data_IF_890085449418
#
_entry.id   IF_890085449418
#
_cell.length_a   1.000
_cell.length_b   1.000
_cell.length_c   1.000
_cell.angle_alpha   90.00
_cell.angle_beta   90.00
_cell.angle_gamma   90.00
#
_symmetry.space_group_name_H-M   'P 1'
#
loop_
_entity.id
_entity.type
_entity.pdbx_description
1 polymer ?
#
# COMPACT_ATOMS: atom_id res chain seq x y z
N UNK A 1 0.80 4.11 29.45
CA UNK A 1 2.16 4.78 28.35
C UNK A 1 3.03 4.18 27.22
N UNK A 2 2.40 4.39 26.06
CA UNK A 2 2.68 2.78 24.60
C UNK A 2 3.85 3.69 24.52
N UNK A 3 4.70 4.52 24.28
CA UNK A 3 5.90 5.24 23.68
C UNK A 3 6.95 4.07 23.86
N UNK A 4 7.31 4.01 22.83
CA UNK A 4 8.82 2.65 22.61
C UNK A 4 9.92 3.14 23.65
N UNK A 5 10.32 2.98 24.71
CA UNK A 5 11.92 3.42 25.16
C UNK A 5 12.92 2.68 24.79
N UNK A 6 12.62 1.59 23.45
CA UNK A 6 13.67 1.08 23.42
C UNK A 6 14.00 1.24 22.06
N UNK A 7 13.63 2.50 21.50
CA UNK A 7 13.63 3.34 20.32
C UNK A 7 14.52 4.84 20.30
N UNK A 8 15.49 4.88 20.19
CA UNK A 8 15.66 6.44 20.36
C UNK A 8 16.06 7.41 19.18
N UNK A 9 16.63 6.39 17.74
CA UNK A 9 16.57 6.85 16.48
C UNK A 9 16.14 6.12 15.58
N UNK A 10 15.01 6.62 14.39
CA UNK A 10 14.66 6.27 13.73
C UNK A 10 14.81 6.86 12.36
N UNK A 11 14.59 5.66 11.43
CA UNK A 11 15.43 6.25 9.97
C UNK A 11 14.10 5.86 9.01
N UNK A 12 13.83 6.85 8.42
CA UNK A 12 12.76 7.44 7.77
C UNK A 12 13.23 7.18 5.94
N UNK A 13 12.60 6.21 5.28
CA UNK A 13 12.65 5.93 3.57
C UNK A 13 11.43 6.45 3.10
N UNK A 14 12.28 7.59 2.19
CA UNK A 14 11.17 8.28 1.53
C UNK A 14 10.98 7.57 0.27
N UNK A 15 10.23 7.99 -1.08
CA UNK A 15 10.00 8.07 -1.91
C UNK A 15 10.91 8.06 -3.36
N UNK A 16 11.54 8.93 -3.12
CA UNK A 16 12.26 9.24 -4.00
C UNK A 16 12.12 10.36 -5.05
N UNK A 17 12.20 9.93 -6.68
CA UNK A 17 11.86 11.38 -7.14
C UNK A 17 10.09 11.56 -7.44
N UNK A 18 9.75 12.48 -7.48
CA UNK A 18 8.57 12.74 -7.65
C UNK A 18 8.15 12.43 -8.95
N UNK A 19 7.42 11.25 -9.68
CA UNK A 19 6.83 11.20 -11.15
C UNK A 19 4.99 11.57 -10.97
N UNK A 20 4.93 12.04 -11.94
CA UNK A 20 3.53 12.51 -12.31
C UNK A 20 2.67 11.59 -12.40
N UNK A 21 1.90 11.63 -11.52
CA UNK A 21 0.31 10.94 -10.93
C UNK A 21 1.28 9.89 -10.17
N UNK A 22 2.65 10.04 -9.38
CA UNK A 22 2.63 8.87 -8.50
C UNK A 22 3.71 10.19 -7.19
N UNK A 23 3.86 9.89 -5.93
CA UNK A 23 4.99 10.43 -4.92
C UNK A 23 4.47 11.56 -4.04
N UNK A 24 3.61 12.75 -4.81
CA UNK A 24 3.76 13.58 -3.75
C UNK A 24 3.04 13.51 -2.57
N UNK A 25 2.30 12.71 -2.51
CA UNK A 25 1.63 12.47 -1.48
C UNK A 25 2.34 11.55 -0.33
N UNK A 26 3.01 10.81 -1.39
CA UNK A 26 4.41 10.37 -0.31
C UNK A 26 5.02 11.29 0.35
N UNK A 27 5.37 12.11 -0.40
CA UNK A 27 6.18 13.13 0.34
C UNK A 27 5.27 13.85 1.30
N UNK A 28 4.18 14.15 1.71
CA UNK A 28 3.30 14.72 2.85
C UNK A 28 3.41 13.39 3.52
N UNK A 29 3.15 12.16 3.31
CA UNK A 29 3.30 11.44 4.84
C UNK A 29 4.58 11.52 5.42
N UNK A 30 5.87 11.04 4.59
CA UNK A 30 6.87 11.07 5.26
C UNK A 30 7.21 12.80 6.13
N UNK A 31 6.67 13.78 5.67
CA UNK A 31 6.40 15.35 6.31
C UNK A 31 5.76 14.86 7.45
N UNK A 32 4.68 14.40 7.64
CA UNK A 32 3.97 14.53 8.60
C UNK A 32 4.52 13.05 9.69
N UNK A 33 5.24 12.05 8.83
CA UNK A 33 5.94 11.39 10.05
C UNK A 33 7.08 11.64 10.53
N UNK A 34 8.11 12.35 9.94
CA UNK A 34 9.11 13.14 10.64
C UNK A 34 8.41 13.87 11.75
N UNK A 35 7.83 15.17 11.61
CA UNK A 35 6.73 15.72 12.38
C UNK A 35 6.51 15.20 13.58
N UNK A 36 5.51 14.01 13.76
CA UNK A 36 5.00 13.62 14.56
C UNK A 36 6.18 12.89 15.24
N UNK A 37 6.92 12.32 14.65
CA UNK A 37 8.04 11.68 15.71
C UNK A 37 8.99 11.95 16.67
N UNK A 38 9.24 13.63 15.90
CA UNK A 38 9.77 14.46 16.25
C UNK A 38 9.53 14.85 17.95
N UNK A 39 8.23 15.38 17.33
CA UNK A 39 7.43 15.32 19.09
C UNK A 39 7.34 14.94 19.62
N UNK A 40 6.86 13.59 19.49
CA UNK A 40 7.17 12.35 20.58
C UNK A 40 8.57 12.19 20.98
N UNK A 41 9.50 13.12 20.99
CA UNK A 41 10.92 12.99 21.31
C UNK A 41 12.06 12.07 20.39
N UNK A 42 11.84 11.64 19.63
CA UNK A 42 12.97 10.68 18.84
C UNK A 42 13.55 11.45 17.78
N UNK A 43 14.81 11.17 17.77
CA UNK A 43 16.06 11.74 16.51
C UNK A 43 15.09 11.12 15.20
N UNK A 44 15.32 11.72 13.85
CA UNK A 44 14.66 11.14 12.97
C UNK A 44 15.97 11.21 11.56
N UNK A 45 16.54 10.00 11.28
CA UNK A 45 17.19 10.27 9.84
C UNK A 45 16.59 10.01 9.02
N UNK A 46 16.44 10.89 7.89
CA UNK A 46 15.49 10.67 6.56
C UNK A 46 17.02 10.54 5.78
N UNK A 47 16.52 9.47 4.92
CA UNK A 47 16.76 9.34 3.31
C UNK A 47 15.80 9.47 2.09
N UNK A 48 16.43 10.52 1.12
CA UNK A 48 15.59 10.93 -0.25
C UNK A 48 16.44 11.09 -1.32
N UNK A 49 15.83 10.80 -2.59
CA UNK A 49 17.27 11.06 -3.39
C UNK A 49 16.35 12.44 -4.18
N UNK A 50 15.29 13.24 -3.61
CA UNK A 50 14.65 14.12 -4.56
C UNK A 50 15.48 15.47 -3.22
N UNK A 51 15.90 16.35 -3.67
CA UNK A 51 16.64 17.44 -2.98
C UNK A 51 15.36 18.82 -2.82
N UNK A 52 14.22 18.32 -4.06
CA UNK A 52 13.43 19.77 -4.24
C UNK A 52 12.00 19.23 -3.17
N UNK A 53 11.58 18.17 -2.31
CA UNK A 53 10.45 17.63 -1.35
C UNK A 53 10.37 18.61 -0.19
N UNK A 54 8.72 18.85 0.19
CA UNK A 54 8.87 19.28 1.39
C UNK A 54 9.39 18.05 2.62
N UNK A 55 9.85 16.92 2.42
CA UNK A 55 10.09 15.84 3.03
C UNK A 55 11.72 16.09 3.67
N UNK A 56 12.44 16.56 2.56
CA UNK A 56 13.78 16.87 2.83
C UNK A 56 14.21 18.42 3.39
N UNK A 57 12.66 19.12 3.55
CA UNK A 57 13.11 20.22 4.54
C UNK A 57 14.28 20.26 5.74
N UNK A 58 15.27 21.07 5.89
CA UNK A 58 16.52 21.03 6.85
C UNK A 58 15.43 20.59 8.35
N UNK A 59 14.34 21.43 8.37
CA UNK A 59 13.84 21.48 9.67
C UNK A 59 13.37 19.91 10.04
N UNK A 60 12.67 19.27 8.95
CA UNK A 60 11.97 18.32 9.37
C UNK A 60 12.59 17.07 9.81
N UNK A 61 13.63 16.56 9.74
CA UNK A 61 14.74 15.32 10.14
C UNK A 61 15.95 16.34 10.97
N UNK A 62 15.85 15.41 12.16
CA UNK A 62 17.69 15.33 12.41
C UNK A 62 18.80 15.70 11.45
N UNK A 63 18.91 14.66 10.78
CA UNK A 63 19.60 14.39 9.34
C UNK A 63 18.91 14.14 8.20
N UNK A 64 19.29 14.64 7.23
CA UNK A 64 19.19 14.10 5.97
C UNK A 64 19.55 14.07 4.92
N UNK A 65 20.18 12.74 4.43
CA UNK A 65 20.67 12.11 3.07
C UNK A 65 19.83 12.22 2.19
N UNK A 66 20.44 13.48 1.24
CA UNK A 66 19.85 13.25 -0.68
C UNK A 66 20.36 12.76 -0.97
N UNK A 67 20.74 11.25 -1.02
CA UNK A 67 21.45 10.19 -1.56
C UNK A 67 20.10 9.31 -2.40
N UNK A 68 20.67 8.55 -3.21
CA UNK A 68 19.89 7.22 -3.95
C UNK A 68 19.45 6.29 -3.48
N UNK A 69 17.94 6.07 -3.41
CA UNK A 69 17.51 5.25 -2.20
C UNK A 69 18.01 3.84 -3.12
N UNK A 70 18.99 2.99 -2.40
CA UNK A 70 19.17 1.87 -2.94
C UNK A 70 19.79 0.99 -1.70
N UNK A 71 20.15 0.01 -1.29
CA UNK A 71 20.82 -1.07 -0.15
C UNK A 71 21.95 -0.37 -0.03
N UNK A 72 22.55 0.03 -0.76
CA UNK A 72 24.31 0.09 -0.26
C UNK A 72 24.31 1.49 0.26
N UNK A 73 23.32 2.55 -0.33
CA UNK A 73 23.32 3.70 0.37
C UNK A 73 22.71 4.01 1.88
N UNK A 74 21.76 3.60 1.93
CA UNK A 74 20.88 3.16 2.81
C UNK A 74 21.43 2.25 3.92
N UNK A 75 22.35 1.47 3.30
CA UNK A 75 23.06 0.79 4.43
C UNK A 75 24.44 1.55 4.92
N UNK A 76 25.09 2.03 3.94
CA UNK A 76 26.02 3.09 5.14
C UNK A 76 25.49 4.10 5.44
N UNK A 77 24.09 4.42 5.31
CA UNK A 77 23.29 5.80 6.28
C UNK A 77 23.30 4.89 7.56
N UNK A 78 23.02 3.32 7.64
CA UNK A 78 22.45 2.82 8.93
C UNK A 78 24.13 2.55 9.75
N UNK A 79 24.74 2.04 8.94
CA UNK A 79 26.46 2.08 9.41
C UNK A 79 27.21 3.74 10.51
N UNK A 80 26.59 4.80 9.70
CA UNK A 80 26.97 6.02 9.79
C UNK A 80 26.15 6.18 11.80
N UNK A 81 25.11 6.41 10.82
CA UNK A 81 23.57 6.91 11.94
C UNK A 81 23.49 6.14 12.96
N UNK A 82 23.35 4.57 13.12
CA UNK A 82 23.12 3.75 13.84
C UNK A 82 21.64 3.52 14.24
N UNK A 83 20.96 3.93 13.45
CA UNK A 83 19.41 3.88 14.09
C UNK A 83 18.88 2.28 15.02
N UNK A 84 18.01 2.75 15.55
CA UNK A 84 17.06 2.08 16.43
C UNK A 84 15.87 1.01 15.49
N UNK A 85 15.63 1.75 15.00
CA UNK A 85 14.25 1.50 13.72
C UNK A 85 14.43 1.57 12.62
N UNK A 86 13.94 1.24 11.38
CA UNK A 86 13.39 1.70 10.06
C UNK A 86 11.91 1.47 10.02
N UNK A 87 11.15 2.91 9.10
CA UNK A 87 9.76 2.96 9.11
C UNK A 87 9.95 3.19 7.51
N UNK A 88 9.64 2.17 6.80
CA UNK A 88 9.34 1.87 5.26
C UNK A 88 8.02 2.52 4.80
N UNK A 89 6.75 2.45 5.94
CA UNK A 89 5.72 2.61 5.62
C UNK A 89 5.17 4.16 4.88
N UNK A 90 5.76 4.75 4.72
CA UNK A 90 5.98 6.31 4.56
C UNK A 90 6.14 6.68 2.90
N UNK A 91 7.01 5.72 2.29
CA UNK A 91 7.62 5.92 1.13
C UNK A 91 7.40 5.44 0.29
N UNK A 92 6.23 5.19 0.27
CA UNK A 92 5.35 4.20 -0.94
C UNK A 92 6.30 2.87 -1.54
N UNK A 93 5.83 2.52 -2.63
CA UNK A 93 6.48 1.24 -2.91
C UNK A 93 8.25 0.77 -2.89
N UNK A 94 9.04 2.63 -2.98
CA UNK A 94 10.52 2.22 -3.10
C UNK A 94 10.83 2.37 -1.65
N UNK A 95 10.13 2.32 -1.02
CA UNK A 95 10.91 2.43 0.77
C UNK A 95 10.85 0.98 1.08
N UNK A 96 9.34 0.46 1.18
CA UNK A 96 9.19 -0.77 1.15
C UNK A 96 10.00 -1.98 0.40
N UNK A 97 10.38 -1.90 -0.69
CA UNK A 97 11.11 -2.71 -1.97
C UNK A 97 12.67 -2.48 -0.73
N UNK A 98 13.24 -1.35 -1.16
CA UNK A 98 14.83 -1.29 -0.33
C UNK A 98 14.57 -2.30 1.43
N UNK A 99 13.66 -1.46 1.39
CA UNK A 99 13.83 -2.27 3.11
C UNK A 99 13.53 -3.90 3.16
N UNK A 100 12.88 -4.31 1.99
CA UNK A 100 12.63 -5.81 1.88
C UNK A 100 14.01 -6.26 1.32
N UNK A 101 14.62 -5.76 0.61
CA UNK A 101 15.52 -6.07 0.17
C UNK A 101 17.23 -6.00 1.46
N UNK A 102 17.15 -4.62 1.88
CA UNK A 102 17.85 -4.58 3.66
C UNK A 102 17.74 -5.75 4.56
N UNK A 103 15.97 -6.07 4.56
CA UNK A 103 16.01 -7.54 5.48
C UNK A 103 16.53 -8.46 4.89
N UNK A 104 15.99 -9.12 3.48
CA UNK A 104 16.18 -10.31 2.89
C UNK A 104 18.13 -10.35 2.86
N UNK A 105 18.88 -9.51 2.61
CA UNK A 105 19.97 -9.68 3.22
C UNK A 105 21.24 -9.38 4.42
N UNK A 106 20.25 -9.59 5.36
CA UNK A 106 19.99 -9.79 6.39
C UNK A 106 20.65 -8.32 7.22
N UNK A 107 21.06 -7.16 6.56
CA UNK A 107 21.52 -5.92 6.87
C UNK A 107 20.88 -5.10 8.47
N UNK A 108 19.56 -5.26 8.16
CA UNK A 108 18.95 -4.48 9.72
C UNK A 108 19.16 -6.07 10.89
N UNK A 109 19.53 -7.10 10.64
CA UNK A 109 19.77 -7.94 11.16
C UNK A 109 21.44 -7.76 11.97
N UNK A 110 22.17 -7.59 11.16
CA UNK A 110 23.63 -7.45 11.15
C UNK A 110 24.06 -5.77 11.97
N UNK A 111 22.82 -4.76 11.79
CA UNK A 111 23.14 -3.82 12.36
C UNK A 111 22.10 -3.70 13.66
N UNK A 112 21.69 -4.21 14.07
CA UNK A 112 20.21 -4.54 15.06
C UNK A 112 19.36 -3.40 15.00
N UNK A 113 18.82 -3.15 13.76
CA UNK A 113 17.95 -2.22 13.10
C UNK A 113 16.56 -2.56 13.31
N UNK A 114 15.34 -2.24 13.75
CA UNK A 114 14.16 -3.41 13.92
C UNK A 114 13.53 -1.97 12.75
N UNK A 115 12.34 -3.11 12.26
CA UNK A 115 11.51 -2.78 10.62
C UNK A 115 10.02 -2.38 11.92
N UNK A 116 9.94 -1.31 11.56
CA UNK A 116 8.44 -0.50 12.22
C UNK A 116 7.39 0.09 11.21
N UNK A 117 6.17 -0.18 11.47
CA UNK A 117 5.06 0.44 11.10
C UNK A 117 4.61 -0.66 10.24
N UNK A 118 5.39 -2.08 9.60
CA UNK A 118 4.86 -2.97 9.08
C UNK A 118 5.79 -4.47 9.12
N UNK A 119 5.63 -5.55 9.28
CA UNK A 119 6.81 -6.20 9.97
C UNK A 119 6.43 -7.11 8.44
N UNK A 120 8.34 -7.44 8.07
CA UNK A 120 8.84 -8.21 7.21
C UNK A 120 7.53 -9.51 6.47
N UNK A 121 7.14 -10.03 6.85
CA UNK A 121 6.08 -11.35 7.04
C UNK A 121 4.89 -10.45 6.31
N UNK A 122 3.91 -10.02 6.44
CA UNK A 122 3.04 -8.94 6.57
C UNK A 122 3.33 -8.01 4.89
N UNK A 123 4.72 -7.33 4.84
CA UNK A 123 4.73 -6.87 3.32
C UNK A 123 5.08 -7.74 2.73
N UNK A 124 5.64 -9.01 2.64
CA UNK A 124 5.77 -10.19 2.26
C UNK A 124 4.11 -10.76 1.43
N UNK A 125 3.71 -11.16 1.89
CA UNK A 125 1.83 -11.84 2.25
C UNK A 125 1.27 -10.54 1.12
N UNK A 126 1.33 -9.09 1.42
CA UNK A 126 0.52 -8.26 0.78
C UNK A 126 1.08 -8.11 -0.24
N UNK A 127 2.10 -8.58 -0.84
CA UNK A 127 2.80 -7.63 -2.31
C UNK A 127 3.15 -9.31 -3.43
N UNK A 128 3.44 -10.49 -2.62
CA UNK A 128 3.38 -11.86 -3.32
C UNK A 128 1.83 -11.64 -3.57
N UNK A 129 1.38 -11.97 -4.79
CA UNK A 129 0.05 -11.88 -5.37
C UNK A 129 -0.34 -13.51 -5.25
N UNK A 130 0.56 -14.75 -5.34
CA UNK A 130 0.56 -15.62 -4.89
C UNK A 130 -0.45 -16.16 -3.68
N UNK A 131 0.61 -15.31 -2.32
CA UNK A 131 0.28 -15.42 -0.86
C UNK A 131 -0.67 -14.94 -1.17
N UNK A 132 -1.08 -13.64 -1.30
CA UNK A 132 -2.27 -12.62 -1.10
C UNK A 132 -3.80 -13.38 -1.60
N UNK A 133 -3.49 -13.81 -2.66
CA UNK A 133 -4.58 -15.33 -3.42
C UNK A 133 -5.09 -15.84 -2.28
N UNK A 134 -4.04 -16.69 -1.49
CA UNK A 134 -4.34 -17.77 -1.00
C UNK A 134 -4.90 -17.18 0.53
N UNK A 135 -3.96 -16.51 1.17
CA UNK A 135 -4.61 -15.70 2.40
C UNK A 135 -6.12 -15.38 1.78
N UNK A 136 -6.56 -14.68 1.26
CA UNK A 136 -8.28 -14.15 0.71
C UNK A 136 -9.09 -15.44 0.47
N UNK A 137 -8.70 -16.31 -0.26
CA UNK A 137 -9.46 -17.88 -0.03
C UNK A 137 -9.59 -18.29 1.62
N UNK A 138 -8.27 -18.57 2.10
CA UNK A 138 -8.70 -18.91 3.38
C UNK A 138 -9.39 -18.29 4.79
N UNK A 139 -9.85 -16.43 4.25
CA UNK A 139 -10.81 -15.84 4.80
C UNK A 139 -12.44 -15.63 3.91
N UNK A 140 -12.71 -16.37 2.92
CA UNK A 140 -13.22 -16.55 2.08
C UNK A 140 -14.02 -15.42 1.37
N UNK A 141 -12.47 -14.52 0.97
CA UNK A 141 -12.66 -13.34 0.29
C UNK A 141 -12.29 -13.95 -1.12
N UNK A 142 -13.31 -13.94 -2.13
CA UNK A 142 -12.68 -13.39 -3.61
C UNK A 142 -11.54 -12.77 -4.27
N UNK A 143 -10.82 -13.21 -5.09
CA UNK A 143 -9.53 -12.27 -5.93
C UNK A 143 -10.61 -12.94 -7.32
N UNK A 144 -9.49 -11.96 -8.47
CA UNK A 144 -9.86 -12.20 -10.15
C UNK A 144 -9.36 -13.81 -9.78
N UNK A 145 -9.98 -13.99 -10.83
CA UNK A 145 -9.18 -16.06 -11.03
C UNK A 145 -8.85 -15.62 -11.78
N UNK A 146 -7.33 -16.72 -11.44
CA UNK A 146 -5.98 -16.63 -12.25
C UNK A 146 -5.07 -17.86 -12.09
N UNK A 147 -4.49 -18.36 -12.95
CA UNK A 147 -3.20 -19.13 -12.71
C UNK A 147 -2.37 -18.74 -13.87
N UNK A 148 -1.13 -19.33 -12.97
CA UNK A 148 0.41 -19.51 -13.58
C UNK A 148 0.47 -20.56 -14.30
N UNK A 149 1.32 -20.10 -15.36
CA UNK A 149 1.47 -20.67 -16.88
C UNK A 149 3.20 -20.69 -17.23
N UNK A 150 3.62 -21.45 -17.71
CA UNK A 150 4.70 -21.38 -18.55
C UNK A 150 4.86 -21.41 -19.59
N UNK A 151 4.26 -22.19 -20.29
CA UNK A 151 3.58 -22.68 -21.74
C UNK A 151 2.85 -22.20 -22.18
N UNK A 152 2.97 -21.75 -23.74
CA UNK A 152 1.68 -21.19 -25.10
C UNK A 152 0.58 -22.22 -24.40
N UNK A 153 0.90 -23.69 -24.55
CA UNK A 153 0.30 -24.49 -24.57
C UNK A 153 -1.12 -24.54 -23.04
N UNK A 154 -0.21 -24.27 -22.41
CA UNK A 154 -1.18 -23.97 -20.85
C UNK A 154 -1.91 -22.89 -20.91
N UNK A 155 -0.97 -22.11 -21.80
CA UNK A 155 -2.26 -20.15 -21.59
C UNK A 155 -3.41 -20.54 -22.57
N UNK A 156 -3.58 -21.77 -23.75
CA UNK A 156 -4.46 -21.90 -24.26
C UNK A 156 -5.72 -22.51 -23.66
N UNK A 157 -5.15 -23.24 -22.81
CA UNK A 157 -6.20 -24.15 -21.38
C UNK A 157 -6.75 -23.32 -20.89
N UNK A 158 -6.26 -22.24 -19.96
CA UNK A 158 -6.59 -21.49 -19.03
C UNK A 158 -7.37 -20.17 -20.16
N UNK A 159 -7.12 -19.71 -20.89
CA UNK A 159 -8.08 -18.87 -21.93
C UNK A 159 -9.17 -19.51 -22.33
N UNK A 160 -9.46 -20.62 -22.59
CA UNK A 160 -11.13 -21.25 -22.38
C UNK A 160 -11.67 -21.34 -21.44
N UNK A 161 -10.88 -21.78 -20.39
CA UNK A 161 -11.44 -21.58 -19.12
C UNK A 161 -12.25 -20.52 -18.06
N UNK A 162 -11.23 -19.86 -18.49
CA UNK A 162 -11.25 -18.16 -18.18
C UNK A 162 -12.20 -16.93 -19.36
N UNK A 163 -12.20 -17.31 -20.20
CA UNK A 163 -12.93 -16.42 -21.54
C UNK A 163 -11.91 -14.90 -21.28
N UNK A 164 -11.79 -14.27 -22.57
CA UNK A 164 -11.32 -13.12 -22.72
C UNK A 164 -12.42 -12.04 -22.68
N UNK A 165 -12.02 -10.85 -21.89
CA UNK A 165 -10.63 -10.28 -21.92
C UNK A 165 -10.06 -11.25 -20.55
N UNK A 166 -8.71 -11.01 -20.67
CA UNK A 166 -7.50 -11.90 -19.57
C UNK A 166 -6.97 -10.76 -19.90
N UNK A 167 -5.70 -10.71 -18.35
CA UNK A 167 -4.61 -10.06 -18.00
C UNK A 167 -3.82 -10.51 -17.83
N UNK A 168 -2.59 -10.34 -18.94
CA UNK A 168 -1.62 -11.22 -18.90
C UNK A 168 -0.36 -10.30 -17.97
N UNK A 169 0.59 -11.29 -16.60
CA UNK A 169 1.06 -10.38 -15.89
C UNK A 169 2.55 -11.23 -16.15
N UNK A 170 4.05 -11.14 -16.57
CA UNK A 170 4.71 -11.88 -16.19
C UNK A 170 5.48 -11.73 -14.67
N UNK A 171 6.11 -12.87 -14.45
CA UNK A 171 6.84 -13.18 -12.78
C UNK A 171 8.03 -12.38 -12.85
N UNK A 172 7.79 -11.89 -11.86
CA UNK A 172 9.35 -11.06 -11.50
C UNK A 172 9.51 -9.80 -12.96
N UNK A 173 9.02 -9.28 -12.89
CA UNK A 173 9.24 -8.32 -14.39
C UNK A 173 8.86 -6.99 -13.09
N UNK A 174 9.62 -5.90 -13.28
CA UNK A 174 9.13 -4.51 -12.87
C UNK A 174 8.64 -3.64 -13.44
N UNK A 175 7.98 -2.83 -12.91
CA UNK A 175 6.65 -1.77 -13.82
C UNK A 175 5.87 -2.25 -14.83
N UNK A 176 5.24 -4.01 -14.66
CA UNK A 176 4.52 -4.10 -15.97
C UNK A 176 5.06 -4.54 -17.13
N UNK A 177 6.68 -4.12 -17.32
CA UNK A 177 7.11 -4.82 -18.60
C UNK A 177 6.44 -6.35 -18.95
N UNK A 178 5.91 -6.22 -20.47
CA UNK A 178 5.98 -7.10 -20.98
C UNK A 178 4.27 -7.70 -20.59
N UNK A 179 3.48 -7.36 -19.77
CA UNK A 179 2.16 -7.51 -19.91
C UNK A 179 1.26 -7.09 -20.43
N UNK A 180 0.02 -7.29 -20.30
CA UNK A 180 -1.56 -6.11 -20.90
C UNK A 180 -2.53 -6.89 -20.49
N UNK A 181 -3.61 -6.66 -21.52
CA UNK A 181 -4.88 -6.87 -21.18
C UNK A 181 -5.32 -7.27 -22.77
N UNK A 182 -5.59 -8.94 -22.93
CA UNK A 182 -6.22 -9.01 -24.12
C UNK A 182 -7.57 -9.48 -24.50
N UNK A 183 -8.02 -8.56 -25.09
CA UNK A 183 -9.33 -8.91 -25.83
C UNK A 183 -9.47 -9.65 -26.65
N UNK A 184 -8.87 -10.46 -27.97
CA UNK A 184 -8.72 -11.32 -28.71
C UNK A 184 -7.84 -12.36 -28.79
N UNK A 185 -8.07 -13.33 -29.54
CA UNK A 185 -6.88 -14.52 -29.85
C UNK A 185 -5.54 -13.95 -30.18
N UNK A 186 -5.81 -13.28 -31.28
CA UNK A 186 -4.35 -12.82 -31.29
C UNK A 186 -3.13 -12.32 -30.77
N UNK A 187 -4.35 -10.80 -29.75
CA UNK A 187 -3.24 -10.76 -29.13
C UNK A 187 -2.97 -11.04 -27.83
N UNK A 188 -3.60 -12.29 -27.48
CA UNK A 188 -3.91 -13.30 -26.02
C UNK A 188 -2.41 -13.99 -26.34
N UNK A 189 -2.52 -14.48 -27.74
CA UNK A 189 -1.13 -15.33 -27.81
C UNK A 189 0.50 -14.61 -28.01
N UNK A 190 0.55 -13.27 -28.36
CA UNK A 190 1.11 -12.17 -28.43
C UNK A 190 1.90 -12.04 -27.36
N UNK A 191 0.82 -11.46 -26.64
CA UNK A 191 0.98 -11.30 -25.28
C UNK A 191 1.83 -12.38 -24.14
N UNK A 192 1.18 -13.47 -24.17
CA UNK A 192 1.37 -14.44 -23.53
C UNK A 192 3.28 -14.56 -24.02
N UNK A 193 3.23 -14.97 -25.17
CA UNK A 193 4.83 -15.09 -26.01
C UNK A 193 5.78 -13.72 -25.60
N UNK A 194 5.43 -12.66 -25.12
CA UNK A 194 5.93 -11.58 -24.92
C UNK A 194 6.29 -11.65 -23.54
N UNK A 195 5.06 -11.74 -22.72
CA UNK A 195 5.65 -12.24 -21.08
C UNK A 195 6.42 -13.30 -20.64
N UNK A 196 5.94 -14.52 -21.45
CA UNK A 196 7.17 -15.79 -21.38
C UNK A 196 8.47 -15.35 -21.32
N UNK A 197 8.94 -14.33 -22.51
CA UNK A 197 10.06 -14.28 -22.86
C UNK A 197 10.74 -13.14 -22.13
N UNK A 198 10.04 -12.34 -21.88
CA UNK A 198 10.39 -11.07 -20.71
C UNK A 198 10.77 -11.67 -18.87
N UNK A 199 9.83 -13.11 -18.53
CA UNK A 199 9.56 -13.55 -17.05
C UNK A 199 11.72 -14.02 -17.41
N UNK A 200 12.09 -13.73 -15.99
CA UNK A 200 13.19 -14.14 -16.14
C UNK A 200 12.88 -16.05 -15.43
N UNK A 201 11.59 -16.95 -15.11
CA UNK A 201 11.30 -17.50 -14.99
C UNK A 201 10.85 -18.40 -16.15
N UNK A 202 10.36 -17.32 -17.19
CA UNK A 202 9.42 -18.02 -18.06
C UNK A 202 8.05 -18.75 -17.70
N UNK A 203 7.63 -17.67 -16.61
CA UNK A 203 6.46 -17.66 -15.89
C UNK A 203 5.53 -16.19 -16.12
N UNK A 204 4.38 -17.12 -16.80
CA UNK A 204 3.39 -15.65 -16.43
C UNK A 204 2.02 -15.97 -15.98
N UNK A 205 1.33 -14.96 -15.33
CA UNK A 205 0.28 -14.78 -14.59
C UNK A 205 -0.54 -15.08 -15.40
N UNK A 206 -1.98 -15.77 -16.01
CA UNK A 206 -3.22 -15.04 -16.78
C UNK A 206 -4.42 -15.07 -15.22
N UNK A 207 -4.87 -13.54 -15.85
CA UNK A 207 -5.99 -13.55 -15.16
C UNK A 207 -6.93 -13.24 -15.63
N UNK A 208 -8.54 -13.05 -15.09
CA UNK A 208 -9.88 -13.01 -15.56
C UNK A 208 -9.68 -11.29 -15.59
N UNK A 209 -10.38 -10.61 -16.59
CA UNK A 209 -9.84 -9.00 -16.59
C UNK A 209 -11.48 -8.65 -15.39
N UNK A 210 -11.02 -7.63 -14.60
CA UNK A 210 -12.01 -6.87 -14.16
C UNK A 210 -12.41 -5.38 -14.67
N UNK A 211 -11.81 -5.41 -16.07
CA UNK A 211 -11.87 -3.93 -17.16
C UNK A 211 -13.47 -3.78 -16.89
N UNK A 212 -13.85 -2.28 -16.94
CA UNK A 212 -15.42 -2.20 -16.51
C UNK A 212 -16.08 -2.06 -15.53
N UNK A 213 -15.13 -3.06 -14.61
CA UNK A 213 -15.76 -3.15 -13.28
C UNK A 213 -15.84 -1.71 -12.51
N UNK A 214 -16.63 -1.44 -11.51
CA UNK A 214 -16.53 -0.20 -10.25
C UNK A 214 -15.21 -0.63 -9.42
N UNK A 215 -14.74 0.56 -9.26
CA UNK A 215 -13.50 0.49 -8.30
C UNK A 215 -13.69 1.05 -7.17
N UNK A 216 -13.51 0.52 -5.67
CA UNK A 216 -13.64 1.52 -4.99
C UNK A 216 -12.09 0.97 -4.05
N UNK A 217 -11.68 1.98 -2.54
CA UNK A 217 -10.78 1.78 -1.95
C UNK A 217 -11.32 1.84 -0.82
N UNK A 218 -10.92 1.26 -0.12
CA UNK A 218 -11.18 1.38 1.92
C UNK A 218 -9.38 1.66 2.76
N UNK A 219 -9.40 2.79 3.28
CA UNK A 219 -8.36 3.46 4.24
C UNK A 219 -8.46 2.89 5.56
N UNK A 220 -7.55 2.08 5.51
CA UNK A 220 -8.34 1.48 6.81
C UNK A 220 -6.52 1.53 8.15
N UNK A 221 -7.32 2.04 9.55
CA UNK A 221 -6.12 1.96 10.36
C UNK A 221 -6.29 0.75 11.07
N UNK A 222 -5.28 0.30 11.77
CA UNK A 222 -5.45 -0.77 12.69
C UNK A 222 -4.09 -0.83 13.77
N UNK A 223 -4.35 -1.21 14.68
CA UNK A 223 -3.10 -1.20 15.90
C UNK A 223 -2.97 -2.37 16.30
N UNK A 224 -1.96 -2.52 16.96
CA UNK A 224 -1.36 -3.60 18.06
C UNK A 224 -2.71 -3.94 18.82
N UNK A 225 -3.68 -3.59 19.38
CA UNK A 225 -4.87 -4.40 20.22
C UNK A 225 -6.06 -4.58 19.33
N UNK A 226 -5.58 -4.50 17.90
CA UNK A 226 -6.82 -4.78 16.99
C UNK A 226 -7.76 -3.59 16.93
N UNK A 227 -7.76 -2.68 17.34
CA UNK A 227 -8.53 -1.47 17.24
C UNK A 227 -8.69 -1.34 15.43
N UNK A 228 -9.70 -1.09 14.83
CA UNK A 228 -9.33 -1.20 13.78
C UNK A 228 -10.83 -0.05 13.28
N UNK A 229 -10.27 0.88 12.27
CA UNK A 229 -11.24 1.56 11.67
C UNK A 229 -10.91 1.81 10.34
N UNK A 230 -12.46 2.03 9.64
CA UNK A 230 -12.33 2.54 8.25
C UNK A 230 -12.21 4.49 8.18
N UNK A 231 -11.12 5.01 7.94
CA UNK A 231 -11.38 6.19 7.76
C UNK A 231 -12.06 6.72 6.80
N UNK A 232 -11.81 6.21 5.52
CA UNK A 232 -12.88 6.54 4.18
C UNK A 232 -12.80 5.53 3.11
N UNK A 233 -14.21 5.45 2.75
CA UNK A 233 -14.23 4.91 1.44
C UNK A 233 -13.69 5.83 0.17
N UNK A 234 -13.28 5.27 -0.31
CA UNK A 234 -13.05 6.03 -1.63
C UNK A 234 -13.51 5.38 -3.12
N UNK A 235 -14.15 6.08 -4.07
CA UNK A 235 -14.44 5.52 -5.31
C UNK A 235 -13.93 6.52 -6.30
N UNK A 236 -13.08 5.09 -7.77
CA UNK A 236 -12.53 5.61 -8.56
C UNK A 236 -13.67 6.21 -9.59
N UNK A 237 -14.29 7.25 -9.80
CA UNK A 237 -15.20 7.44 -11.09
C UNK A 237 -14.70 6.90 -12.16
N UNK A 238 -13.71 6.64 -12.72
CA UNK A 238 -13.07 6.04 -14.03
C UNK A 238 -13.22 4.41 -13.45
N UNK A 239 -13.69 3.56 -14.44
CA UNK A 239 -13.61 1.77 -14.54
C UNK A 239 -12.23 1.26 -13.88
N UNK A 240 -12.37 0.06 -13.71
CA UNK A 240 -11.51 -1.02 -13.52
C UNK A 240 -10.51 -1.07 -15.05
N UNK A 241 -9.40 -0.79 -14.62
CA UNK A 241 -8.33 -1.16 -15.95
C UNK A 241 -7.53 1.20 -16.26
N UNK A 242 -8.35 1.86 -16.24
CA UNK A 242 -7.62 3.57 -15.98
C UNK A 242 -6.79 2.97 -14.01
N UNK A 243 -5.50 3.59 -14.55
CA UNK A 243 -4.74 3.86 -13.23
C UNK A 243 -5.41 4.63 -12.17
N UNK A 244 -5.26 4.31 -11.03
CA UNK A 244 -5.93 5.29 -10.05
C UNK A 244 -5.41 6.27 -9.83
N UNK A 245 -4.11 6.73 -9.76
CA UNK A 245 -3.54 7.87 -10.39
C UNK A 245 -3.79 9.15 -11.14
N UNK A 246 -4.79 8.11 -12.60
CA UNK A 246 -5.32 9.10 -13.22
C UNK A 246 -6.81 9.36 -13.39
N UNK A 247 -7.48 8.27 -12.36
CA UNK A 247 -8.74 8.54 -12.29
C UNK A 247 -9.24 9.94 -11.35
N UNK A 248 -10.05 10.50 -11.59
CA UNK A 248 -10.99 11.13 -10.43
C UNK A 248 -12.02 10.40 -9.45
N UNK A 249 -11.19 10.67 -8.70
CA UNK A 249 -11.46 9.98 -7.06
C UNK A 249 -12.64 10.87 -6.23
N UNK A 250 -13.27 10.19 -6.00
CA UNK A 250 -14.29 10.77 -4.51
C UNK A 250 -14.49 10.38 -3.47
N UNK A 251 -14.32 11.05 -2.66
CA UNK A 251 -13.95 10.59 -1.01
C UNK A 251 -15.14 11.30 -0.16
N UNK A 252 -16.29 10.32 0.61
CA UNK A 252 -16.58 9.03 0.45
C UNK A 252 -17.36 8.50 -0.93
N UNK A 253 -17.12 6.88 -0.86
CA UNK A 253 -17.79 6.74 -2.01
C UNK A 253 -19.13 7.35 -2.59
N UNK A 254 -19.45 7.44 -3.36
CA UNK A 254 -21.43 7.76 -3.88
C UNK A 254 -21.83 6.79 -4.24
N UNK A 255 -21.58 6.06 -4.71
CA UNK A 255 -22.39 4.70 -5.19
C UNK A 255 -22.61 3.76 -4.69
N UNK A 256 -22.35 3.35 -3.79
CA UNK A 256 -21.90 2.24 -2.84
C UNK A 256 -23.60 2.00 -1.77
N UNK A 257 -24.02 1.19 -2.00
CA UNK A 257 -25.43 0.96 -0.78
C UNK A 257 -24.37 1.18 0.78
N UNK A 258 -25.54 1.12 1.32
CA UNK A 258 -25.06 0.86 2.75
C UNK A 258 -24.65 -0.79 3.02
N UNK A 259 -25.17 -1.97 2.72
CA UNK A 259 -25.00 -2.68 2.38
C UNK A 259 -23.50 -3.41 1.93
N UNK A 260 -23.48 -2.84 0.54
CA UNK A 260 -22.40 -3.07 -0.04
C UNK A 260 -21.40 -2.32 1.09
N UNK A 261 -21.25 -1.31 1.32
CA UNK A 261 -20.26 -0.32 2.04
C UNK A 261 -20.16 -1.26 3.61
N UNK A 262 -20.78 -1.76 4.27
CA UNK A 262 -20.46 -3.07 5.06
C UNK A 262 -20.13 -4.10 4.76
N UNK A 263 -20.11 -4.35 3.60
CA UNK A 263 -19.30 -5.81 3.05
C UNK A 263 -18.16 -5.52 2.72
N UNK A 264 -17.66 -4.39 2.41
CA UNK A 264 -16.36 -4.01 1.75
C UNK A 264 -15.44 -3.72 3.30
N UNK A 265 -16.23 -2.76 4.77
CA UNK A 265 -15.81 -2.72 5.23
C UNK A 265 -15.46 -3.84 6.24
N UNK A 266 -16.34 -4.85 6.76
CA UNK A 266 -15.71 -6.51 7.08
C UNK A 266 -14.62 -6.88 6.42
N UNK A 267 -14.48 -6.91 5.14
CA UNK A 267 -14.13 -7.60 4.12
C UNK A 267 -12.45 -7.10 4.37
N UNK A 268 -12.14 -5.45 4.46
CA UNK A 268 -10.92 -5.11 4.59
C UNK A 268 -10.13 -5.46 6.39
N UNK A 269 -11.28 -5.43 7.69
CA UNK A 269 -10.69 -6.01 8.49
C UNK A 269 -10.49 -7.07 8.32
N UNK A 270 -10.98 -7.82 7.76
CA UNK A 270 -10.34 -9.34 7.77
C UNK A 270 -8.95 -9.44 6.63
N UNK A 271 -9.06 -8.44 5.84
CA UNK A 271 -7.81 -8.43 5.18
C UNK A 271 -6.70 -7.94 6.18
N UNK A 272 -6.37 -6.82 6.70
CA UNK A 272 -5.66 -6.53 7.62
C UNK A 272 -5.35 -7.25 8.59
N UNK A 273 -6.58 -8.03 9.08
CA UNK A 273 -6.14 -8.74 10.12
C UNK A 273 -5.60 -10.33 9.44
N UNK A 274 -5.49 -10.61 8.15
CA UNK A 274 -5.21 -11.59 8.01
C UNK A 274 -3.75 -11.44 7.32
N UNK A 275 -3.31 -10.41 6.83
CA UNK A 275 -2.04 -10.08 6.42
C UNK A 275 -0.78 -9.67 7.70
N UNK A 276 -1.95 -9.34 8.59
CA UNK A 276 -1.03 -9.30 10.00
C UNK A 276 -0.46 -8.19 10.35
N UNK A 277 -1.07 -6.55 9.15
CA UNK A 277 -0.78 -5.48 9.60
C UNK A 277 -1.80 -4.61 10.76
N UNK A 278 -0.41 -4.70 11.66
CA UNK A 278 -0.85 -3.82 13.25
C UNK A 278 -0.44 -2.90 13.54
N UNK A 279 -0.25 -1.98 12.94
CA UNK A 279 0.98 -0.90 13.25
C UNK A 279 0.86 0.15 12.40
N UNK A 280 -0.47 0.38 11.52
CA UNK A 280 -0.70 1.88 10.93
C UNK A 280 -1.58 1.92 9.78
N UNK A 281 -1.36 2.46 8.58
CA UNK A 281 -2.51 2.72 8.06
C UNK A 281 -2.06 1.97 6.60
N UNK A 282 -2.71 1.39 6.01
CA UNK A 282 -3.07 0.53 4.94
C UNK A 282 -4.43 0.75 3.66
N UNK A 283 -4.26 0.23 2.65
CA UNK A 283 -5.44 0.97 1.44
C UNK A 283 -5.71 -0.72 1.24
N UNK A 284 -6.94 -0.88 1.01
CA UNK A 284 -7.73 -2.19 0.23
C UNK A 284 -8.45 -1.35 -0.91
N UNK A 285 -8.14 -2.44 -2.13
CA UNK A 285 -8.86 -2.48 -3.44
C UNK A 285 -9.78 -3.07 -3.50
N UNK A 286 -10.61 -3.05 -4.07
CA UNK A 286 -12.04 -3.34 -4.30
C UNK A 286 -12.66 -3.47 -5.74
N UNK A 287 -12.90 -4.38 -6.48
CA UNK A 287 -13.76 -4.20 -8.49
C UNK A 287 -14.67 -4.55 -7.82
N UNK A 288 -15.80 -4.00 -8.58
CA UNK A 288 -17.58 -4.48 -8.07
C UNK A 288 -17.97 -4.60 -9.33
N UNK A 289 -18.51 -5.69 -9.84
CA UNK A 289 -18.89 -6.51 -11.12
C UNK A 289 -20.31 -5.58 -11.22
N UNK A 290 -20.64 -4.40 -11.95
CA UNK A 290 -21.89 -3.91 -12.21
C UNK A 290 -22.72 -4.16 -12.52
N UNK A 291 -22.96 -5.49 -12.69
CA UNK A 291 -23.80 -6.43 -13.37
C UNK A 291 -24.57 -7.23 -12.42
N UNK A 292 -23.92 -7.84 -11.67
CA UNK A 292 -24.41 -8.93 -10.71
C UNK A 292 -23.82 -8.82 -8.87
N UNK A 293 -23.06 -7.71 -9.16
CA UNK A 293 -22.56 -6.99 -7.28
C UNK A 293 -21.49 -8.28 -6.90
N UNK A 294 -21.08 -8.75 -7.95
CA UNK A 294 -19.47 -9.90 -7.72
C UNK A 294 -18.34 -8.91 -6.95
N UNK A 295 -17.93 -9.32 -6.09
CA UNK A 295 -16.53 -8.74 -5.30
C UNK A 295 -15.63 -9.23 -5.43
N UNK A 296 -14.63 -8.04 -5.85
CA UNK A 296 -13.65 -8.97 -5.85
C UNK A 296 -11.96 -8.33 -5.26
N UNK A 297 -11.28 -8.71 -4.09
CA UNK A 297 -10.35 -7.97 -3.83
C UNK A 297 -9.13 -7.93 -4.37
N UNK A 298 -8.76 -6.98 -4.67
CA UNK A 298 -7.33 -6.36 -5.84
C UNK A 298 -6.73 -7.15 -5.53
N UNK A 299 -6.15 -5.97 -4.24
CA UNK A 299 -4.71 -5.84 -3.96
C UNK A 299 -5.32 -5.01 -2.26
N UNK A 300 -4.22 -4.96 -1.52
CA UNK A 300 -3.86 -4.51 -0.25
C UNK A 300 -2.42 -3.69 0.38
N UNK A 301 -2.22 -2.23 -0.13
CA UNK A 301 -0.72 -1.85 0.39
C UNK A 301 -0.69 -1.23 2.18
N UNK A 302 0.42 -2.61 2.65
CA UNK A 302 0.39 -2.99 3.80
C UNK A 302 1.20 -1.49 4.40
N UNK A 303 0.78 -0.26 3.82
CA UNK A 303 1.65 1.22 4.47
C UNK A 303 0.30 2.36 3.46
N UNK A 304 1.07 3.27 4.11
CA UNK A 304 0.08 4.56 3.30
C UNK A 304 0.00 4.23 2.17
N UNK A 305 -0.77 5.09 1.36
CA UNK A 305 -0.93 5.28 -0.08
C UNK A 305 -1.31 6.49 -0.32
N UNK A 306 -1.62 6.52 -1.59
CA UNK A 306 -1.75 7.76 -1.88
C UNK A 306 -3.16 8.23 -1.90
N UNK A 307 -4.41 7.22 -1.86
CA UNK A 307 -5.62 7.66 -0.98
C UNK A 307 -6.05 8.20 0.25
N UNK A 308 -4.93 7.94 1.01
CA UNK A 308 -4.78 8.05 2.23
C UNK A 308 -4.29 9.55 2.74
N UNK A 309 -3.57 10.15 1.41
CA UNK A 309 -3.52 11.91 1.38
C UNK A 309 -4.84 12.71 1.20
N UNK A 310 -5.72 11.77 0.35
CA UNK A 310 -6.94 12.38 -0.10
C UNK A 310 -8.37 12.14 0.77
N UNK A 311 -7.91 10.92 1.70
CA UNK A 311 -9.17 10.35 2.86
C UNK A 311 -8.42 11.54 4.22
N UNK A 312 -7.17 11.43 4.60
CA UNK A 312 -7.13 12.19 5.41
C UNK A 312 -7.11 13.83 4.91
N UNK A 313 -7.29 14.58 3.83
CA UNK A 313 -7.80 15.68 3.79
C UNK A 313 -9.45 15.90 3.94
N UNK A 314 -9.86 14.92 3.15
CA UNK A 314 -11.42 14.71 3.09
C UNK A 314 -11.97 14.82 4.45
N UNK A 315 -11.23 13.59 5.33
CA UNK A 315 -12.02 13.49 6.70
C UNK A 315 -11.27 14.32 7.78
N UNK A 316 -10.24 15.29 7.33
CA UNK A 316 -9.77 15.56 8.71
C UNK A 316 -8.85 14.25 9.66
N UNK A 317 -8.55 13.60 9.57
CA UNK A 317 -8.13 12.49 10.39
C UNK A 317 -6.62 12.53 9.31
N UNK A 318 -5.66 12.53 10.42
CA UNK A 318 -4.08 12.54 9.84
C UNK A 318 -3.76 10.95 9.73
N UNK A 319 -4.13 10.51 8.70
CA UNK A 319 -3.65 8.68 8.46
C UNK A 319 -2.14 8.62 8.82
N UNK A 320 -0.90 9.76 8.02
CA UNK A 320 0.35 9.33 8.23
C UNK A 320 0.63 9.66 9.93
N UNK A 321 0.37 10.75 10.09
CA UNK A 321 0.55 11.37 11.66
C UNK A 321 0.39 10.21 12.39
N UNK A 322 -1.35 9.64 12.33
CA UNK A 322 -1.53 8.48 13.36
C UNK A 322 -0.85 7.24 12.99
N UNK A 323 -0.51 6.72 12.18
CA UNK A 323 0.45 5.42 11.41
C UNK A 323 2.08 5.80 12.09
N UNK A 324 2.53 6.70 12.10
CA UNK A 324 3.80 6.80 12.43
C UNK A 324 3.86 6.82 14.13
N UNK A 325 2.55 7.34 14.45
CA UNK A 325 2.90 7.17 16.21
C UNK A 325 2.13 5.73 16.96
N UNK A 326 1.77 5.01 15.82
CA UNK A 326 0.89 3.57 16.08
C UNK A 326 2.67 2.98 15.84
N UNK A 327 3.56 2.73 15.16
CA UNK A 327 4.87 2.29 14.81
C UNK A 327 5.59 2.29 15.77
N UNK A 328 5.61 3.16 16.92
CA UNK A 328 6.20 3.67 17.85
C UNK A 328 5.21 3.42 19.04
N UNK A 329 4.50 2.06 19.14
CA UNK A 329 3.19 1.66 20.02
C UNK A 329 1.92 2.14 20.90
N UNK A 330 1.96 3.63 20.42
CA UNK A 330 0.83 4.01 20.51
C UNK A 330 -0.40 2.96 20.05
N UNK A 331 -1.80 3.27 20.44
CA UNK A 331 -2.82 2.27 19.94
C UNK A 331 -4.00 3.76 19.74
N UNK A 332 -5.06 2.94 18.94
CA UNK A 332 -6.08 4.11 18.52
C UNK A 332 -6.66 4.79 19.71
N UNK A 333 -7.09 3.94 20.97
CA UNK A 333 -8.16 4.47 22.14
C UNK A 333 -6.94 5.23 22.85
N UNK A 334 -5.77 5.50 22.57
CA UNK A 334 -4.92 6.30 24.18
C UNK A 334 -4.04 7.57 22.81
N UNK A 335 -5.06 7.39 21.54
CA UNK A 335 -4.95 8.60 20.60
C UNK A 335 -5.69 9.72 21.13
N UNK A 336 -5.66 11.03 21.00
CA UNK A 336 -7.12 11.62 20.60
C UNK A 336 -6.83 12.22 19.15
N UNK A 337 -7.96 12.09 18.78
CA UNK A 337 -8.96 12.65 17.64
C UNK A 337 -8.63 13.79 17.23
N UNK A 338 -7.65 14.45 16.08
CA UNK A 338 -7.70 15.74 15.72
C UNK A 338 -8.62 16.40 14.59
N UNK A 339 -10.19 15.80 15.15
CA UNK A 339 -11.07 16.24 14.08
C UNK A 339 -12.09 16.74 15.66
N UNK A 340 -12.45 15.80 16.53
CA UNK A 340 -13.00 16.36 17.60
C UNK A 340 -12.39 16.56 19.09
N UNK A 341 -11.19 16.56 19.10
CA UNK A 341 -10.06 17.14 20.29
C UNK A 341 -10.62 16.56 21.88
N UNK A 342 -11.82 15.43 21.61
CA UNK A 342 -12.24 15.21 22.65
C UNK A 342 -12.64 13.19 22.64
N UNK A 343 -12.07 12.85 21.78
CA UNK A 343 -12.75 11.40 21.63
C UNK A 343 -11.21 10.86 21.32
N UNK A 344 -11.86 9.32 21.37
CA UNK A 344 -10.73 8.85 20.62
C UNK A 344 -10.07 8.52 19.23
N UNK A 345 -9.11 8.66 18.70
CA UNK A 345 -8.91 8.50 17.33
C UNK A 345 -9.25 6.81 16.83
N UNK A 346 -9.74 6.29 17.49
CA UNK A 346 -10.50 4.51 17.31
C UNK A 346 -12.14 4.83 17.03
N UNK A 347 -12.62 6.44 17.49
CA UNK A 347 -13.29 6.47 16.11
C UNK A 347 -13.35 6.67 14.97
N UNK A 348 -14.41 6.10 13.94
CA UNK A 348 -14.54 6.23 12.39
C UNK A 348 -14.89 7.86 11.95
N UNK A 349 -14.37 8.17 11.47
CA UNK A 349 -14.88 9.80 10.74
C UNK A 349 -15.95 9.30 9.92
N UNK A 350 -17.05 10.85 10.28
CA UNK A 350 -18.23 10.58 9.63
C UNK A 350 -17.92 12.16 8.69
N UNK A 351 -18.17 12.48 7.52
CA UNK A 351 -18.58 13.15 6.72
C UNK A 351 -19.83 13.53 5.96
N UNK A 352 -20.59 15.00 5.76
CA UNK A 352 -21.34 15.22 4.99
C UNK A 352 -21.38 15.87 3.74
N UNK A 353 -20.20 15.97 3.40
CA UNK A 353 -20.06 16.70 2.09
C UNK A 353 -19.12 16.09 1.23
N UNK A 354 -18.32 15.89 0.14
CA UNK A 354 -17.77 15.45 -1.00
C UNK A 354 -16.64 15.96 -1.40
N UNK A 355 -15.54 15.00 -1.42
CA UNK A 355 -14.19 15.74 -1.39
C UNK A 355 -13.51 15.37 -3.05
N UNK A 356 -13.74 15.99 -4.20
CA UNK A 356 -13.12 14.96 -5.36
C UNK A 356 -11.81 15.66 -5.90
N UNK A 357 -10.99 14.82 -5.66
CA UNK A 357 -9.72 14.52 -7.07
C UNK A 357 -10.04 14.85 -8.50
N UNK A 358 -9.28 15.72 -9.08
CA UNK A 358 -9.30 15.78 -10.69
C UNK A 358 -7.63 15.62 -10.78
#
# INVERSE_FOLDING_TARGET
>A
MPKRTDINKILIVGAGPIVIGQACEFDYSGAQACKSLKDEGYKIVLINSNPATIMTDPELADQTYIEPITKEFVEKIIEIEKPDALLPTMGGQTALNVSMELFNNRILEKHGVKMIGANPTAIELAEDRQKFKDAMKEIGLSCPKSYVVNTIEESKRVKNELNLPLVIRPSFTLGGTGGGVAYDDEGFIDLCNRGLNASPTNQILIEKSVSGWKEFEMEVVRDNKDNCIIVCSIENVDPMGVHTGDSITVAPSLTLTDKEYQILRNASIKVLRKIGVDTGGSNVQFAINPEDGEINVIEMNPRVSRSSALASKATGFPIAKIAAKLAVGYTLDELENDITTTTPASFEPTIDYIVTKI
#
